data_IF_467026673952
#
_entry.id   IF_467026673952
#
_cell.length_a   1.000
_cell.length_b   1.000
_cell.length_c   1.000
_cell.angle_alpha   90.00
_cell.angle_beta   90.00
_cell.angle_gamma   90.00
#
_symmetry.space_group_name_H-M   'P 1'
#
loop_
_entity.id
_entity.type
_entity.pdbx_description
1 polymer ?
#
# COMPACT_ATOMS: atom_id res chain seq x y z
N UNK A 1 3.61 58.81 32.85
CA UNK A 1 4.47 58.82 32.19
C UNK A 1 4.41 58.56 30.95
N UNK A 2 4.15 59.21 29.85
CA UNK A 2 3.51 58.61 28.12
C UNK A 2 4.77 57.51 27.88
N UNK A 3 4.51 56.73 26.85
CA UNK A 3 5.10 56.58 25.46
C UNK A 3 4.18 55.23 24.86
N UNK A 4 3.03 55.51 23.65
CA UNK A 4 2.86 55.37 22.64
C UNK A 4 4.11 55.37 21.91
N UNK A 5 4.50 54.46 20.84
CA UNK A 5 4.61 54.30 19.30
C UNK A 5 4.21 53.17 18.54
N UNK A 6 3.74 53.46 17.51
CA UNK A 6 3.12 52.61 16.67
C UNK A 6 3.87 52.41 15.34
N UNK A 7 4.02 51.07 14.74
CA UNK A 7 4.05 51.32 13.11
C UNK A 7 5.14 50.05 12.95
N UNK A 8 4.94 49.31 12.10
CA UNK A 8 6.05 48.44 11.29
C UNK A 8 5.16 47.67 10.22
N UNK A 9 4.49 47.59 9.78
CA UNK A 9 3.67 46.82 8.50
C UNK A 9 4.91 46.57 7.80
N UNK A 10 5.16 45.27 7.18
CA UNK A 10 5.59 45.06 5.74
C UNK A 10 4.90 43.77 4.96
N UNK A 11 4.14 43.48 4.33
CA UNK A 11 3.51 42.75 3.28
C UNK A 11 4.61 41.47 2.78
N UNK A 12 3.29 40.27 2.89
CA UNK A 12 3.20 39.47 1.58
C UNK A 12 4.99 39.14 1.18
N UNK A 13 5.05 37.70 1.04
CA UNK A 13 5.92 36.88 0.06
C UNK A 13 4.68 35.44 0.11
N UNK A 14 3.90 35.89 -1.32
CA UNK A 14 3.73 34.94 -1.32
C UNK A 14 4.01 33.88 -2.43
N UNK A 15 4.28 32.90 -1.38
CA UNK A 15 4.65 31.57 -2.15
C UNK A 15 3.84 30.50 -2.63
N UNK A 16 2.80 31.20 -4.09
CA UNK A 16 2.20 30.48 -4.71
C UNK A 16 2.24 29.04 -4.63
N UNK A 17 1.19 27.77 -4.15
CA UNK A 17 1.20 26.26 -5.03
C UNK A 17 0.02 25.57 -4.77
N UNK A 18 -0.81 26.06 -6.05
CA UNK A 18 -2.16 25.45 -6.06
C UNK A 18 -3.38 25.33 -5.30
N UNK A 19 -3.81 26.32 -5.45
CA UNK A 19 -5.58 26.05 -4.82
C UNK A 19 -5.89 24.72 -5.28
N UNK A 20 -5.99 23.34 -4.68
CA UNK A 20 -6.82 21.96 -4.48
C UNK A 20 -6.93 21.50 -3.17
N UNK A 21 -8.08 21.26 -3.11
CA UNK A 21 -8.76 20.18 -2.33
C UNK A 21 -8.72 20.55 -1.01
N UNK A 22 -8.80 21.88 0.03
CA UNK A 22 -8.51 21.42 1.38
C UNK A 22 -9.30 20.88 2.01
N UNK A 23 -10.26 20.39 1.24
CA UNK A 23 -11.35 19.53 2.01
C UNK A 23 -11.00 17.86 2.35
N UNK A 24 -10.39 17.75 1.26
CA UNK A 24 -9.73 16.15 1.02
C UNK A 24 -8.38 15.90 2.10
N UNK A 25 -7.48 16.50 2.63
CA UNK A 25 -5.93 16.46 3.09
C UNK A 25 -6.65 15.97 4.62
N UNK A 26 -6.98 16.66 5.03
CA UNK A 26 -7.20 16.22 6.45
C UNK A 26 -7.90 14.93 6.53
N UNK A 27 -8.82 14.14 5.28
CA UNK A 27 -9.26 12.72 5.61
C UNK A 27 -8.34 12.21 5.39
N UNK A 28 -7.56 12.29 4.08
CA UNK A 28 -6.24 11.25 4.14
C UNK A 28 -5.26 11.16 5.51
N UNK A 29 -5.06 12.26 6.28
CA UNK A 29 -4.03 12.53 7.28
C UNK A 29 -4.87 11.50 8.48
N UNK A 30 -5.84 11.79 9.04
CA UNK A 30 -6.89 10.80 10.01
C UNK A 30 -6.56 8.95 9.36
N UNK A 31 -7.25 9.35 7.98
CA UNK A 31 -6.93 7.40 7.75
C UNK A 31 -5.93 6.50 7.80
N UNK A 32 -4.47 7.31 6.94
CA UNK A 32 -3.45 7.05 7.02
C UNK A 32 -2.78 7.02 8.18
N UNK A 33 -2.80 7.57 9.62
CA UNK A 33 -2.77 7.75 10.69
C UNK A 33 -3.39 5.98 11.37
N UNK A 34 -4.78 5.80 10.87
CA UNK A 34 -5.56 4.71 11.53
C UNK A 34 -4.76 3.84 10.87
N UNK A 35 -4.44 3.30 9.75
CA UNK A 35 -3.72 2.87 8.75
C UNK A 35 -2.44 2.00 9.07
N UNK A 36 -1.70 3.13 9.85
CA UNK A 36 -0.61 2.71 10.21
C UNK A 36 -0.28 2.43 11.69
N UNK A 37 -1.52 2.75 12.54
CA UNK A 37 -1.68 2.38 13.63
C UNK A 37 -2.09 0.71 13.92
N UNK A 38 -2.70 0.67 12.41
CA UNK A 38 -3.54 -0.89 12.76
C UNK A 38 -2.76 -1.89 12.43
N UNK A 39 -1.48 -1.56 11.77
CA UNK A 39 -0.42 -2.17 11.14
C UNK A 39 0.47 -2.39 12.06
N UNK A 40 0.93 -1.28 12.84
CA UNK A 40 1.78 -1.90 14.08
C UNK A 40 1.45 -2.33 15.04
N UNK A 41 -0.01 -2.71 15.43
CA UNK A 41 -0.66 -3.07 16.23
C UNK A 41 -1.26 -4.11 16.01
N UNK A 42 -1.10 -5.06 14.63
CA UNK A 42 -1.55 -5.97 13.91
C UNK A 42 -0.74 -7.40 14.88
N UNK A 43 0.50 -7.39 14.75
CA UNK A 43 1.14 -8.72 16.30
C UNK A 43 1.09 -8.88 17.34
N UNK A 44 0.62 -7.36 17.54
CA UNK A 44 0.81 -7.17 19.41
C UNK A 44 -0.95 -7.48 20.01
N UNK A 45 -1.82 -6.53 19.34
CA UNK A 45 -3.27 -7.06 19.44
C UNK A 45 -3.94 -6.68 18.24
N UNK A 46 -4.71 -8.38 18.01
CA UNK A 46 -5.69 -8.21 16.33
C UNK A 46 -6.82 -7.33 16.34
N UNK A 47 -7.36 -7.62 17.77
CA UNK A 47 -8.48 -6.69 17.95
C UNK A 47 -7.92 -5.28 17.77
N UNK A 48 -7.43 -4.45 18.63
CA UNK A 48 -7.31 -3.10 18.21
C UNK A 48 -6.41 -2.56 16.78
N UNK A 49 -6.22 -3.62 15.94
CA UNK A 49 -5.78 -3.58 14.59
C UNK A 49 -6.93 -3.39 13.92
N UNK A 50 -7.86 -4.77 13.62
CA UNK A 50 -8.87 -4.53 12.99
C UNK A 50 -9.97 -3.23 13.60
N UNK A 51 -9.83 -2.97 14.70
CA UNK A 51 -11.16 -1.55 15.30
C UNK A 51 -10.34 -0.45 13.98
N UNK A 52 -8.67 -0.35 14.30
CA UNK A 52 -8.04 0.86 13.88
C UNK A 52 -8.34 0.29 12.62
N UNK A 53 -8.06 -0.32 11.87
CA UNK A 53 -8.90 -0.31 10.16
C UNK A 53 -10.15 -0.04 9.87
N UNK A 54 -10.86 -0.99 10.82
CA UNK A 54 -12.70 -0.70 10.18
C UNK A 54 -13.02 0.87 10.75
N UNK A 55 -12.10 1.66 11.15
CA UNK A 55 -12.26 3.06 11.69
C UNK A 55 -11.93 3.81 10.52
N UNK A 56 -10.70 3.10 10.11
CA UNK A 56 -10.34 4.01 8.72
C UNK A 56 -11.47 3.01 7.41
N UNK A 57 -11.76 2.09 6.99
CA UNK A 57 -12.44 1.52 6.45
C UNK A 57 -13.86 2.59 6.24
N UNK A 58 -14.13 2.63 7.72
CA UNK A 58 -15.42 3.57 7.59
C UNK A 58 -15.56 5.04 7.02
N UNK A 59 -14.46 6.08 7.58
CA UNK A 59 -13.85 7.20 6.84
C UNK A 59 -14.10 6.97 5.38
N UNK A 60 -13.37 5.82 5.05
CA UNK A 60 -13.08 5.81 3.54
C UNK A 60 -14.55 5.76 2.92
N UNK A 61 -15.08 4.87 3.39
CA UNK A 61 -16.74 4.76 2.88
C UNK A 61 -17.66 6.10 2.91
N UNK A 62 -17.73 6.56 3.85
CA UNK A 62 -18.49 7.90 5.08
C UNK A 62 -17.76 9.56 3.89
N UNK A 63 -16.36 9.22 3.48
CA UNK A 63 -15.76 10.55 3.13
C UNK A 63 -15.47 10.32 1.58
N UNK A 64 -16.11 8.88 0.53
CA UNK A 64 -15.57 8.70 -0.23
C UNK A 64 -13.97 8.95 -0.66
N UNK A 65 -13.22 8.77 0.64
CA UNK A 65 -11.74 8.73 -0.20
C UNK A 65 -11.27 7.24 -0.09
N UNK A 66 -10.50 7.18 -0.89
CA UNK A 66 -10.37 5.92 -1.19
C UNK A 66 -8.60 5.22 -0.77
N UNK A 67 -8.79 3.95 0.27
CA UNK A 67 -7.86 3.89 0.48
C UNK A 67 -6.81 3.06 -0.56
N UNK A 68 -5.20 3.23 -0.22
CA UNK A 68 -4.97 2.46 -1.51
C UNK A 68 -4.59 1.10 -1.83
N UNK A 69 -4.90 0.77 -3.02
CA UNK A 69 -4.97 -0.83 -3.47
C UNK A 69 -4.15 -1.58 -2.71
N UNK A 70 -2.96 -1.30 -2.78
CA UNK A 70 -1.68 -1.95 -1.89
C UNK A 70 -2.27 -2.57 -0.28
N UNK A 71 -2.16 -1.12 0.09
CA UNK A 71 -2.53 -1.48 1.27
C UNK A 71 -3.74 -2.19 1.58
N UNK A 72 -4.83 -1.84 0.90
CA UNK A 72 -5.95 -2.69 0.79
C UNK A 72 -6.01 -4.35 0.87
N UNK A 73 -4.84 -4.04 -0.19
CA UNK A 73 -4.69 -5.76 -0.27
C UNK A 73 -4.62 -6.77 0.94
N UNK A 74 -3.78 -5.85 1.91
CA UNK A 74 -3.25 -6.43 3.41
C UNK A 74 -3.74 -6.82 3.99
N UNK A 75 -5.44 -6.53 4.09
CA UNK A 75 -6.18 -7.35 5.17
C UNK A 75 -7.53 -7.97 4.53
N UNK A 76 -8.14 -8.55 5.64
CA UNK A 76 -9.00 -9.34 5.19
C UNK A 76 -10.35 -8.53 4.84
N UNK A 77 -11.17 -8.59 3.82
CA UNK A 77 -12.48 -7.74 3.56
C UNK A 77 -13.59 -8.29 4.76
N UNK A 78 -13.39 -9.63 5.85
CA UNK A 78 -14.94 -10.24 6.27
C UNK A 78 -14.92 -9.54 7.56
N UNK A 79 -13.15 -9.61 8.48
CA UNK A 79 -13.17 -9.67 9.45
C UNK A 79 -12.35 -8.54 9.78
N UNK A 80 -11.71 -7.30 8.78
CA UNK A 80 -10.89 -6.54 9.19
C UNK A 80 -9.23 -7.06 9.37
N UNK A 81 -9.12 -8.32 9.53
CA UNK A 81 -7.82 -8.60 10.55
C UNK A 81 -6.54 -8.12 9.38
N UNK A 82 -5.64 -7.57 9.90
CA UNK A 82 -4.45 -7.38 8.55
C UNK A 82 -3.95 -8.97 8.62
N UNK A 83 -3.02 -9.11 7.38
CA UNK A 83 -2.36 -10.06 6.64
C UNK A 83 -1.09 -10.27 7.10
N UNK A 84 -0.47 -10.86 7.97
CA UNK A 84 0.57 -11.04 8.22
C UNK A 84 1.23 -12.60 7.56
N UNK A 85 1.72 -13.23 6.40
CA UNK A 85 1.58 -14.01 6.76
C UNK A 85 2.23 -15.22 7.83
N UNK A 86 2.09 -15.95 7.81
CA UNK A 86 2.53 -17.36 9.14
C UNK A 86 1.77 -17.01 10.40
N UNK A 87 1.26 -15.58 10.74
CA UNK A 87 0.85 -15.40 11.81
C UNK A 87 -1.14 -15.21 12.09
N UNK A 88 -1.34 -14.52 10.96
CA UNK A 88 -2.69 -14.11 10.93
C UNK A 88 -3.45 -14.39 9.57
N UNK A 89 -2.69 -15.13 8.73
CA UNK A 89 -3.05 -15.77 7.13
C UNK A 89 -2.03 -16.72 6.63
N UNK A 90 -2.51 -17.85 5.99
CA UNK A 90 -1.63 -18.83 5.14
C UNK A 90 -1.35 -18.14 3.90
N UNK A 91 -0.41 -17.82 3.42
CA UNK A 91 0.12 -17.21 2.23
C UNK A 91 0.89 -18.22 1.44
N UNK A 92 0.10 -18.46 0.06
CA UNK A 92 0.35 -19.31 -1.44
C UNK A 92 0.58 -18.41 -2.52
N UNK A 93 1.60 -18.96 -2.79
CA UNK A 93 1.46 -18.06 -4.69
C UNK A 93 1.50 -19.84 -5.22
N UNK A 94 0.55 -19.27 -6.43
CA UNK A 94 -0.20 -20.08 -7.35
C UNK A 94 0.83 -19.22 -9.00
N UNK A 95 1.26 -19.96 -9.27
CA UNK A 95 1.96 -19.71 -10.32
C UNK A 95 1.34 -20.63 -11.31
N UNK A 96 0.67 -19.33 -12.72
CA UNK A 96 0.05 -19.79 -13.92
C UNK A 96 0.59 -19.68 -14.92
N UNK A 97 1.09 -20.55 -15.80
CA UNK A 97 2.00 -20.36 -17.15
C UNK A 97 0.30 -20.01 -18.42
N UNK A 98 1.03 -18.27 -18.91
CA UNK A 98 0.28 -17.97 -19.74
C UNK A 98 0.35 -18.10 -20.78
N UNK A 99 -0.11 -18.13 -21.98
CA UNK A 99 0.15 -18.06 -23.20
C UNK A 99 0.40 -16.57 -24.08
N UNK A 100 1.24 -16.52 -24.43
CA UNK A 100 1.30 -15.02 -25.21
C UNK A 100 0.10 -15.41 -26.52
N UNK A 101 -0.29 -14.05 -26.37
CA UNK A 101 -1.14 -13.80 -27.33
C UNK A 101 -0.37 -13.11 -28.02
N UNK A 102 0.17 -13.80 -29.30
CA UNK A 102 0.55 -13.25 -30.77
C UNK A 102 1.79 -13.61 -31.22
N UNK A 103 2.54 -14.78 -30.85
CA UNK A 103 3.94 -15.15 -31.27
C UNK A 103 3.43 -16.13 -32.41
N UNK A 104 3.99 -15.61 -33.79
CA UNK A 104 3.67 -15.99 -35.07
C UNK A 104 5.01 -17.31 -34.90
N UNK A 105 4.96 -18.18 -35.27
CA UNK A 105 5.15 -19.68 -35.52
C UNK A 105 6.81 -19.62 -35.55
N UNK A 106 7.54 -19.17 -36.04
CA UNK A 106 8.59 -19.21 -35.99
C UNK A 106 9.48 -18.10 -35.11
N UNK A 107 9.73 -18.68 -34.16
CA UNK A 107 11.19 -18.40 -32.68
C UNK A 107 10.95 -19.14 -31.86
N UNK A 108 11.70 -19.91 -32.22
CA UNK A 108 12.38 -21.20 -30.96
C UNK A 108 12.58 -20.50 -29.67
N UNK A 109 12.01 -19.18 -29.02
CA UNK A 109 12.48 -19.22 -27.83
C UNK A 109 11.20 -19.26 -26.86
N UNK A 110 10.87 -20.30 -26.21
CA UNK A 110 9.97 -20.73 -25.41
C UNK A 110 10.06 -19.86 -24.13
N UNK A 111 9.87 -18.56 -24.34
CA UNK A 111 9.83 -17.39 -23.77
C UNK A 111 8.20 -17.43 -22.96
N UNK A 112 7.63 -18.58 -22.10
CA UNK A 112 6.51 -18.52 -21.10
C UNK A 112 6.72 -17.18 -19.83
N UNK A 113 5.34 -16.42 -20.08
CA UNK A 113 4.96 -15.54 -19.56
C UNK A 113 4.62 -16.27 -18.18
N UNK A 114 4.78 -16.14 -16.77
CA UNK A 114 3.97 -16.68 -15.46
C UNK A 114 3.49 -15.44 -15.12
N UNK A 115 2.09 -15.88 -14.84
CA UNK A 115 1.14 -15.12 -14.31
C UNK A 115 1.78 -15.84 -12.70
N UNK A 116 1.90 -14.57 -11.54
CA UNK A 116 1.74 -15.01 -10.02
C UNK A 116 0.81 -14.37 -9.29
N UNK A 117 0.01 -15.43 -8.94
CA UNK A 117 -1.19 -15.36 -7.83
C UNK A 117 -0.85 -15.26 -6.56
N UNK A 118 -1.07 -14.27 -5.29
CA UNK A 118 -0.99 -14.32 -4.18
C UNK A 118 -2.57 -15.04 -4.02
N UNK A 119 -2.54 -15.92 -2.74
CA UNK A 119 -3.64 -16.29 -2.21
C UNK A 119 -3.18 -16.12 -0.61
N UNK A 120 -4.59 -15.35 0.00
CA UNK A 120 -4.35 -14.88 1.35
C UNK A 120 -5.29 -15.65 1.91
N UNK A 121 -5.52 -16.15 3.16
CA UNK A 121 -6.07 -17.27 3.71
C UNK A 121 -6.19 -16.80 4.98
N UNK A 122 -7.62 -15.95 5.58
CA UNK A 122 -7.51 -15.81 6.48
C UNK A 122 -7.50 -16.71 7.87
N UNK A 123 -6.76 -16.98 9.36
CA UNK A 123 -6.80 -17.75 10.12
C UNK A 123 -8.10 -17.63 10.58
N UNK A 124 -8.70 -16.63 11.14
CA UNK A 124 -10.15 -15.87 11.80
C UNK A 124 -11.37 -16.25 11.49
N UNK A 125 -11.53 -15.86 9.82
CA UNK A 125 -12.80 -16.27 9.35
C UNK A 125 -12.89 -17.16 8.16
N UNK A 126 -11.56 -18.25 7.82
CA UNK A 126 -11.34 -18.46 6.75
C UNK A 126 -11.81 -18.25 5.32
N UNK A 127 -11.97 -16.80 5.21
CA UNK A 127 -11.66 -15.93 3.94
C UNK A 127 -10.71 -15.61 3.34
N UNK A 128 -10.42 -16.45 2.02
CA UNK A 128 -9.51 -16.43 0.62
C UNK A 128 -10.04 -14.94 0.04
N UNK A 129 -8.59 -14.91 -0.19
CA UNK A 129 -8.50 -13.66 -0.96
C UNK A 129 -7.17 -13.54 -2.17
N UNK A 130 -7.53 -13.27 -3.32
CA UNK A 130 -6.89 -13.72 -4.57
C UNK A 130 -6.12 -12.56 -5.47
N UNK A 131 -4.98 -12.25 -5.25
CA UNK A 131 -4.54 -11.41 -6.22
C UNK A 131 -3.61 -11.64 -7.00
N UNK A 132 -3.91 -11.20 -8.22
CA UNK A 132 -3.08 -11.24 -8.93
C UNK A 132 -1.77 -9.97 -9.37
N UNK A 133 -0.83 -10.63 -9.62
CA UNK A 133 0.44 -9.69 -9.43
C UNK A 133 1.11 -10.49 -11.07
N UNK A 134 1.29 -9.00 -11.88
CA UNK A 134 2.64 -9.31 -13.02
C UNK A 134 4.10 -9.12 -12.74
N UNK A 135 5.07 -10.52 -12.18
CA UNK A 135 6.11 -9.90 -11.81
C UNK A 135 7.13 -10.02 -13.05
N UNK A 136 7.46 -8.67 -13.48
CA UNK A 136 8.26 -8.71 -14.68
C UNK A 136 9.75 -9.48 -13.68
N UNK A 137 10.42 -10.20 -14.71
CA UNK A 137 11.69 -10.62 -14.29
C UNK A 137 12.51 -9.94 -14.85
N UNK A 138 12.95 -8.41 -14.32
CA UNK A 138 13.81 -7.45 -14.73
C UNK A 138 14.65 -7.56 -13.62
N UNK A 139 15.73 -8.42 -13.29
CA UNK A 139 16.68 -8.64 -12.27
C UNK A 139 18.06 -8.21 -13.06
N UNK A 140 18.01 -6.86 -12.97
CA UNK A 140 19.63 -6.28 -13.47
C UNK A 140 20.73 -6.80 -12.71
N UNK A 141 21.28 -7.87 -13.36
CA UNK A 141 22.19 -8.52 -13.09
C UNK A 141 23.62 -7.16 -12.55
N UNK A 142 23.31 -6.54 -11.49
CA UNK A 142 24.88 -5.67 -11.75
C UNK A 142 25.25 -6.02 -10.24
N UNK A 143 26.28 -6.30 -10.27
CA UNK A 143 26.96 -5.95 -8.94
C UNK A 143 27.85 -7.31 -9.01
N UNK A 144 28.97 -7.14 -10.08
CA UNK A 144 30.42 -8.63 -10.16
C UNK A 144 31.23 -7.32 -9.80
N UNK A 145 31.37 -7.20 -8.03
CA UNK A 145 32.34 -6.23 -7.41
C UNK A 145 33.34 -7.25 -7.57
N UNK A 146 34.48 -6.63 -8.51
CA UNK A 146 35.82 -7.65 -8.41
C UNK A 146 36.87 -6.61 -7.04
N UNK A 147 36.68 -7.85 -6.06
CA UNK A 147 37.61 -7.76 -5.29
C UNK A 147 38.83 -7.41 -6.08
N UNK A 148 39.62 -6.43 -6.06
CA UNK A 148 41.19 -5.79 -6.19
C UNK A 148 41.54 -6.40 -5.00
N UNK A 149 42.19 -7.55 -4.54
CA UNK A 149 43.15 -7.62 -3.71
C UNK A 149 44.17 -6.98 -3.96
N UNK A 150 44.73 -6.42 -2.28
CA UNK A 150 46.07 -5.53 -2.18
C UNK A 150 47.29 -5.91 -2.40
#
# INVERSE_FOLDING_TARGET
>A
MKNTSQVGSDNNREGGEGGRAAGAAPVYHRMNFLLQVSQRYAPVSTELSRYCYSQAAEISRKKLARIDPESRRLWCKRCNTHFIPGVTCELSLEERAVPRRGDSKDTETSSCSFQTNILNICNFCNWARRHSYRISREFESSDEVKMTTP
#
